data_IF_472589079411
#
_entry.id   IF_472589079411
#
_cell.length_a   1.000
_cell.length_b   1.000
_cell.length_c   1.000
_cell.angle_alpha   90.00
_cell.angle_beta   90.00
_cell.angle_gamma   90.00
#
_symmetry.space_group_name_H-M   'P 1'
#
loop_
_entity.id
_entity.type
_entity.pdbx_description
1 polymer ?
#
# COMPACT_ATOMS: atom_id res chain seq x y z
N UNK A 1 -4.66 4.31 -12.07
CA UNK A 1 -4.62 3.18 -11.43
C UNK A 1 -5.84 2.81 -11.16
N UNK A 2 -7.10 3.41 -10.39
CA UNK A 2 -8.31 2.92 -10.00
C UNK A 2 -9.14 1.82 -10.93
N UNK A 3 -8.85 2.12 -11.89
CA UNK A 3 -9.67 0.91 -12.93
C UNK A 3 -9.00 -0.01 -13.01
N UNK A 4 -7.35 -0.41 -12.75
CA UNK A 4 -6.63 -1.20 -13.47
C UNK A 4 -7.00 -2.18 -12.03
N UNK A 5 -7.42 -3.64 -12.96
CA UNK A 5 -7.70 -5.14 -11.92
C UNK A 5 -6.93 -5.02 -10.64
N UNK A 6 -6.99 -5.72 -9.69
CA UNK A 6 -6.29 -6.15 -8.52
C UNK A 6 -5.05 -7.10 -9.17
N UNK A 7 -5.43 -7.75 -10.31
CA UNK A 7 -4.67 -9.16 -10.81
C UNK A 7 -3.19 -8.40 -11.44
N UNK A 8 -3.66 -7.35 -12.36
CA UNK A 8 -2.66 -6.43 -12.65
C UNK A 8 -1.84 -5.94 -11.78
N UNK A 9 -2.43 -4.96 -11.07
CA UNK A 9 -1.77 -4.70 -9.75
C UNK A 9 -0.56 -5.58 -9.08
N UNK A 10 -0.99 -6.80 -8.68
CA UNK A 10 -0.32 -7.91 -8.25
C UNK A 10 0.81 -8.46 -9.05
N UNK A 11 0.11 -8.90 -10.35
CA UNK A 11 1.32 -9.01 -11.73
C UNK A 11 2.66 -7.87 -11.54
N UNK A 12 2.32 -6.35 -11.56
CA UNK A 12 2.93 -5.72 -11.96
C UNK A 12 4.20 -5.56 -10.36
N UNK A 13 3.42 -5.82 -9.13
CA UNK A 13 4.34 -6.04 -7.92
C UNK A 13 5.29 -6.79 -7.79
N UNK A 14 5.31 -8.19 -8.54
CA UNK A 14 5.60 -9.21 -8.50
C UNK A 14 6.85 -8.84 -9.71
N UNK A 15 6.43 -8.56 -11.16
CA UNK A 15 7.68 -7.77 -11.89
C UNK A 15 8.57 -6.38 -11.29
N UNK A 16 8.01 -5.76 -10.37
CA UNK A 16 8.63 -4.97 -9.47
C UNK A 16 9.52 -5.21 -8.72
N UNK A 17 9.20 -6.60 -8.03
CA UNK A 17 10.10 -7.17 -6.68
C UNK A 17 11.41 -8.02 -7.09
N UNK A 18 11.07 -8.42 -8.79
CA UNK A 18 12.19 -9.53 -9.29
C UNK A 18 13.01 -8.45 -10.21
N UNK A 19 12.40 -7.13 -10.67
CA UNK A 19 13.30 -6.34 -11.62
C UNK A 19 14.21 -5.39 -10.80
N UNK A 20 13.31 -4.61 -9.69
CA UNK A 20 14.39 -3.63 -8.91
C UNK A 20 13.49 -3.44 -7.73
N UNK A 21 14.53 -4.05 -6.13
CA UNK A 21 13.92 -4.26 -5.36
C UNK A 21 13.71 -2.86 -4.52
N UNK A 22 14.39 -1.84 -5.23
CA UNK A 22 14.71 -0.93 -4.80
C UNK A 22 13.61 0.07 -4.50
N UNK A 23 12.73 -0.46 -5.97
CA UNK A 23 11.48 0.15 -6.01
C UNK A 23 10.73 -0.44 -5.32
N UNK A 24 10.46 -1.70 -5.22
CA UNK A 24 9.72 -2.16 -4.28
C UNK A 24 9.86 -2.00 -2.49
N UNK A 25 11.00 -1.29 -2.38
CA UNK A 25 10.46 -0.60 -0.96
C UNK A 25 10.02 0.99 -0.95
N UNK A 26 9.96 1.38 -2.17
CA UNK A 26 9.46 3.22 -2.48
C UNK A 26 7.89 3.20 -2.47
N UNK A 27 7.32 1.65 -2.61
CA UNK A 27 6.04 2.31 -3.37
C UNK A 27 4.77 1.37 -2.65
N UNK A 28 3.84 1.76 -1.96
CA UNK A 28 3.18 1.13 -1.04
C UNK A 28 3.47 1.33 0.00
N UNK A 29 4.79 1.82 0.47
CA UNK A 29 5.70 1.48 1.67
C UNK A 29 5.59 2.57 2.67
N UNK A 30 5.36 3.94 2.41
CA UNK A 30 5.36 5.04 2.88
C UNK A 30 4.31 5.36 4.18
N UNK A 31 4.02 6.75 4.25
CA UNK A 31 3.27 6.80 5.46
C UNK A 31 2.25 8.54 5.51
N UNK A 32 2.61 8.87 3.57
CA UNK A 32 2.10 10.24 3.71
C UNK A 32 0.30 9.99 3.02
N UNK A 33 -0.23 8.51 2.91
CA UNK A 33 -1.59 8.04 2.60
C UNK A 33 -2.52 7.22 4.57
N UNK A 34 -1.85 7.85 5.20
CA UNK A 34 -2.08 7.38 6.57
C UNK A 34 -4.02 8.24 6.73
N UNK A 35 -4.07 7.41 7.15
CA UNK A 35 -5.75 7.55 7.57
C UNK A 35 -5.95 8.18 8.36
N UNK A 36 -4.80 7.93 9.49
CA UNK A 36 -5.35 8.54 11.08
C UNK A 36 -3.61 9.20 11.88
N UNK A 37 -2.73 9.74 10.81
CA UNK A 37 -1.60 9.90 11.35
C UNK A 37 -1.01 10.63 12.31
N UNK A 38 -0.11 9.82 13.18
CA UNK A 38 0.13 10.22 14.70
C UNK A 38 0.02 9.11 15.87
N UNK A 39 -0.20 8.86 16.64
CA UNK A 39 -0.37 8.19 17.78
C UNK A 39 -1.44 6.79 17.30
N UNK A 40 -2.23 7.02 16.11
CA UNK A 40 -3.01 5.73 16.05
C UNK A 40 -2.46 5.58 14.53
N UNK A 41 -1.62 6.39 14.10
CA UNK A 41 -1.62 5.81 12.71
C UNK A 41 -0.96 4.62 12.28
N UNK A 42 -0.68 3.76 11.15
CA UNK A 42 -0.77 2.45 10.64
C UNK A 42 0.68 2.03 11.14
N UNK A 43 0.63 1.24 11.87
CA UNK A 43 1.83 0.20 11.95
C UNK A 43 1.98 -0.72 11.19
N UNK A 44 1.23 -1.74 10.51
CA UNK A 44 1.62 -2.88 9.84
C UNK A 44 0.15 -3.11 8.82
N UNK A 45 0.80 -4.02 7.70
CA UNK A 45 -0.48 -4.24 6.76
C UNK A 45 -1.14 -4.96 7.16
N UNK A 46 -2.52 -5.64 6.79
CA UNK A 46 -3.49 -6.65 7.09
C UNK A 46 -4.28 -6.34 6.18
N UNK A 47 -5.48 -7.55 6.12
CA UNK A 47 -6.16 -7.86 5.83
C UNK A 47 -7.65 -7.26 5.62
N UNK A 48 -8.01 -6.83 6.46
CA UNK A 48 -9.30 -6.14 7.52
C UNK A 48 -8.95 -5.61 9.07
N UNK A 49 -8.80 -4.82 8.72
CA UNK A 49 -9.02 -3.55 9.77
C UNK A 49 -9.91 -3.70 10.69
N UNK A 50 -10.77 -4.22 10.37
CA UNK A 50 -12.28 -4.15 11.15
C UNK A 50 -12.07 -5.53 12.30
N UNK A 51 -11.65 -6.70 11.61
CA UNK A 51 -11.38 -8.35 11.91
C UNK A 51 -11.82 -8.13 13.45
N UNK A 52 -12.30 -9.18 14.07
CA UNK A 52 -12.30 -9.79 15.73
C UNK A 52 -10.42 -9.37 16.07
N UNK A 53 -10.09 -9.16 17.17
CA UNK A 53 -8.44 -8.77 16.94
C UNK A 53 -7.85 -8.38 16.37
N UNK A 54 -8.72 -7.43 15.44
CA UNK A 54 -7.00 -6.17 14.92
C UNK A 54 -7.20 -5.02 16.02
N UNK A 55 -6.10 -4.42 15.97
CA UNK A 55 -5.34 -3.78 16.73
C UNK A 55 -5.16 -1.98 16.59
N UNK A 56 -5.05 -1.52 17.13
CA UNK A 56 -5.15 -0.14 17.23
C UNK A 56 -3.86 0.21 15.62
N UNK A 57 -3.59 1.00 14.65
CA UNK A 57 -2.24 0.80 13.72
C UNK A 57 -2.85 -0.17 12.19
N UNK A 58 -4.29 -0.98 12.66
CA UNK A 58 -3.71 -2.24 11.54
C UNK A 58 -4.31 -1.13 10.35
N UNK A 59 -3.67 -1.44 8.72
CA UNK A 59 -3.92 -1.05 8.15
C UNK A 59 -3.86 -1.64 6.66
N UNK A 60 -4.62 -1.61 5.78
CA UNK A 60 -4.90 -1.94 4.45
C UNK A 60 -4.74 -1.06 3.63
N UNK A 61 -4.34 0.45 3.60
CA UNK A 61 -3.62 1.29 3.07
C UNK A 61 -2.81 1.16 2.74
N UNK A 62 -2.60 1.70 1.37
CA UNK A 62 -1.26 2.27 0.65
C UNK A 62 -0.40 3.37 1.11
N UNK A 63 0.74 3.13 1.16
CA UNK A 63 1.57 3.78 1.88
C UNK A 63 0.88 4.66 2.88
N UNK A 64 -0.06 3.85 4.03
CA UNK A 64 -0.19 4.33 5.04
C UNK A 64 0.11 4.20 6.68
N UNK A 65 1.25 3.96 6.56
CA UNK A 65 2.42 3.40 7.43
C UNK A 65 3.11 4.51 8.49
N UNK A 66 1.87 5.41 9.22
CA UNK A 66 2.36 6.67 9.51
C UNK A 66 2.46 6.68 10.95
N UNK A 67 2.28 5.53 11.86
CA UNK A 67 2.57 5.36 13.39
C UNK A 67 3.62 6.60 13.66
N UNK A 68 3.68 7.62 14.80
CA UNK A 68 4.76 8.63 14.91
C UNK A 68 5.70 7.61 16.18
N UNK A 69 5.14 6.77 17.09
CA UNK A 69 5.99 5.93 17.94
C UNK A 69 6.46 4.27 17.56
N UNK A 70 6.03 3.82 16.75
CA UNK A 70 6.15 2.45 15.97
C UNK A 70 5.46 1.46 14.97
N UNK A 71 5.68 1.77 13.29
CA UNK A 71 5.45 1.18 12.50
C UNK A 71 6.20 -0.41 12.75
N UNK A 72 5.62 -1.16 12.82
CA UNK A 72 6.09 -2.60 13.18
C UNK A 72 5.79 -3.86 11.63
N UNK A 73 5.20 -2.97 10.58
CA UNK A 73 5.77 -3.33 9.61
C UNK A 73 7.30 -3.56 8.64
N UNK A 74 7.67 -4.60 8.86
CA UNK A 74 8.89 -4.85 8.53
C UNK A 74 9.60 -6.46 7.63
N UNK A 75 9.83 -6.73 6.63
CA UNK A 75 10.19 -5.42 5.75
C UNK A 75 8.88 -4.57 5.00
N UNK A 76 8.75 -3.36 4.53
CA UNK A 76 8.33 -2.40 4.06
C UNK A 76 8.31 -2.58 2.27
N UNK A 77 7.15 -3.43 2.07
CA UNK A 77 7.28 -3.73 0.59
C UNK A 77 6.32 -3.73 -0.34
N UNK A 78 6.09 -3.27 -1.47
CA UNK A 78 5.16 -3.37 -2.51
C UNK A 78 4.49 -4.76 -2.47
N UNK A 79 5.31 -5.66 -2.39
CA UNK A 79 5.11 -6.87 -2.94
C UNK A 79 4.48 -7.41 -1.12
N UNK A 80 4.88 -7.02 -0.47
CA UNK A 80 4.29 -7.60 0.86
C UNK A 80 3.09 -6.60 0.80
N UNK A 81 2.83 -5.55 0.94
CA UNK A 81 1.28 -4.84 0.70
C UNK A 81 0.44 -5.69 -0.31
N UNK A 82 0.95 -5.91 -1.92
CA UNK A 82 -0.37 -6.14 -2.45
C UNK A 82 -0.58 -7.49 -1.65
N UNK A 83 0.09 -8.59 -1.29
CA UNK A 83 -0.42 -10.00 -1.09
C UNK A 83 -0.97 -9.69 0.53
N UNK A 84 -0.10 -9.03 1.41
CA UNK A 84 -0.83 -8.99 3.22
C UNK A 84 -2.49 -8.43 2.96
N UNK A 85 -2.74 -7.10 1.91
CA UNK A 85 -3.82 -7.15 2.14
C UNK A 85 -4.98 -7.60 0.63
N UNK A 86 -4.41 -8.49 0.05
CA UNK A 86 -5.32 -9.47 -0.89
C UNK A 86 -5.47 -8.83 -1.73
N UNK A 87 -5.05 -7.83 -2.48
CA UNK A 87 -5.37 -7.58 -3.77
C UNK A 87 -6.38 -8.26 -4.85
N UNK A 88 -5.43 -9.68 -4.72
CA UNK A 88 -5.07 -10.60 -5.48
C UNK A 88 -6.74 -11.30 -5.33
N UNK A 89 -7.62 -11.78 -4.15
CA UNK A 89 -9.03 -11.59 -3.94
C UNK A 89 -9.69 -10.57 -3.96
N UNK A 90 -9.74 -9.57 -4.73
CA UNK A 90 -10.56 -8.67 -5.10
C UNK A 90 -10.74 -7.73 -3.83
N UNK A 91 -10.15 -7.83 -2.74
CA UNK A 91 -10.08 -7.05 -1.63
C UNK A 91 -8.83 -5.88 -1.41
N UNK A 92 -9.45 -4.93 -1.04
CA UNK A 92 -8.66 -3.23 -0.61
C UNK A 92 -8.07 -2.93 -1.83
N UNK A 93 -8.50 -3.02 -2.98
CA UNK A 93 -8.46 -2.49 -4.07
C UNK A 93 -10.13 -1.48 -4.57
N UNK A 94 -9.74 -0.51 -5.17
CA UNK A 94 -9.10 0.75 -4.80
C UNK A 94 -9.02 1.68 -3.87
N UNK A 95 -9.81 1.02 -2.98
CA UNK A 95 -9.76 1.74 -1.86
C UNK A 95 -9.23 1.55 -0.52
N UNK A 96 -8.58 1.83 0.83
CA UNK A 96 -7.47 1.44 1.67
C UNK A 96 -8.41 1.84 3.10
N UNK A 97 -8.04 0.74 3.80
CA UNK A 97 -8.98 1.12 5.68
C UNK A 97 -7.99 1.26 6.45
N UNK A 98 -7.99 1.71 7.00
CA UNK A 98 -6.96 1.79 8.60
C UNK A 98 -8.05 1.59 10.23
N UNK A 99 -7.51 0.88 11.01
CA UNK A 99 -7.89 0.82 12.62
C UNK A 99 -6.97 1.96 13.33
N UNK A 100 -8.07 3.01 13.49
CA UNK A 100 -7.74 3.93 14.48
C UNK A 100 -8.44 4.29 15.77
N UNK A 101 -7.35 3.53 16.80
CA UNK A 101 -7.96 3.25 18.43
C UNK A 101 -9.19 2.18 17.84
N UNK A 102 -10.42 2.76 18.53
CA UNK A 102 -11.65 2.10 18.45
C UNK A 102 -12.47 1.79 17.51
N UNK A 103 -12.02 3.03 16.13
CA UNK A 103 -12.89 3.22 14.75
C UNK A 103 -12.14 2.35 13.58
N UNK A 104 -13.29 2.19 12.44
CA UNK A 104 -12.26 2.01 11.09
C UNK A 104 -12.28 3.48 10.80
N UNK A 105 -11.14 4.04 9.73
CA UNK A 105 -11.46 4.80 8.56
C UNK A 105 -11.04 4.26 7.52
N UNK A 106 -12.68 4.47 6.57
CA UNK A 106 -12.35 4.15 5.30
C UNK A 106 -11.96 5.53 4.81
N UNK A 107 -11.17 5.17 3.70
CA UNK A 107 -10.37 6.19 3.29
C UNK A 107 -11.10 6.55 1.55
N UNK A 108 -10.67 7.45 1.24
CA UNK A 108 -11.76 8.47 0.11
C UNK A 108 -11.44 7.45 -1.18
N UNK A 109 -12.96 7.49 -1.76
CA UNK A 109 -12.20 6.47 -3.39
C UNK A 109 -11.43 6.47 -4.00
N UNK A 110 -11.09 5.58 -4.07
CA UNK A 110 -9.77 5.28 -4.89
C UNK A 110 -8.57 5.84 -3.39
N UNK A 111 -8.54 5.74 -2.77
CA UNK A 111 -7.06 6.17 -1.64
C UNK A 111 -5.72 4.98 -1.96
N UNK A 112 -6.48 3.89 -1.77
CA UNK A 112 -5.10 2.80 -2.78
C UNK A 112 -4.60 3.46 -3.87
N UNK A 113 -5.18 3.74 -4.59
CA UNK A 113 -4.90 3.81 -6.21
C UNK A 113 -4.23 5.30 -6.56
N UNK A 114 -4.62 6.19 -5.49
CA UNK A 114 -4.17 7.88 -5.36
C UNK A 114 -2.61 7.43 -4.90
N UNK A 115 -2.96 6.45 -3.86
CA UNK A 115 -1.21 6.45 -3.08
C UNK A 115 -0.51 6.09 -4.03
N UNK A 116 -0.63 5.18 -4.33
CA UNK A 116 0.34 4.10 -5.22
C UNK A 116 0.54 5.05 -6.50
N UNK A 117 -0.22 5.99 -7.40
CA UNK A 117 -0.08 6.97 -8.49
C UNK A 117 1.17 7.93 -7.79
N UNK A 118 1.11 8.33 -6.42
CA UNK A 118 1.72 9.43 -6.01
C UNK A 118 2.90 8.65 -5.62
N UNK A 119 3.38 7.40 -5.20
CA UNK A 119 4.37 6.97 -4.90
C UNK A 119 5.07 6.98 -6.21
N UNK A 120 4.60 6.29 -7.59
CA UNK A 120 5.07 6.45 -9.15
C UNK A 120 5.21 7.39 -9.20
N UNK A 121 4.74 8.64 -9.16
CA UNK A 121 5.18 9.82 -9.55
C UNK A 121 6.54 10.66 -8.59
N UNK A 122 6.86 10.21 -7.73
CA UNK A 122 7.45 10.52 -7.02
C UNK A 122 8.84 9.72 -6.66
N UNK A 123 8.91 8.85 -7.54
CA UNK A 123 10.27 8.37 -8.16
C UNK A 123 11.07 9.21 -9.17
N UNK A 124 12.37 8.71 -9.14
CA UNK A 124 13.06 9.75 -9.77
C UNK A 124 13.51 9.39 -11.20
N UNK A 125 13.75 9.92 -12.43
CA UNK A 125 13.76 9.74 -13.47
C UNK A 125 14.09 8.27 -14.23
N UNK A 126 14.84 7.95 -13.36
CA UNK A 126 15.68 6.10 -13.89
C UNK A 126 14.65 4.86 -13.17
N UNK A 127 13.90 5.48 -12.14
CA UNK A 127 12.81 4.53 -11.72
C UNK A 127 12.05 4.36 -12.24
N UNK A 128 11.54 5.31 -12.85
CA UNK A 128 10.00 5.90 -13.55
C UNK A 128 10.75 5.05 -15.23
N UNK A 129 11.97 5.41 -15.91
CA UNK A 129 11.73 4.77 -17.04
C UNK A 129 11.97 3.12 -16.86
N UNK A 130 12.38 2.24 -15.16
CA UNK A 130 12.74 1.04 -15.17
C UNK A 130 10.65 0.63 -15.53
N UNK A 131 10.27 1.36 -14.26
CA UNK A 131 8.62 1.00 -13.77
C UNK A 131 7.96 1.37 -15.49
N UNK A 132 7.73 2.29 -15.94
CA UNK A 132 7.42 1.96 -17.24
C UNK A 132 7.53 1.28 -18.22
N UNK A 133 8.85 0.83 -18.25
CA UNK A 133 9.43 -0.36 -19.10
C UNK A 133 8.62 -1.89 -18.27
N UNK A 134 8.60 -1.80 -17.31
CA UNK A 134 7.67 -3.12 -16.71
C UNK A 134 6.24 -2.82 -16.86
N UNK A 135 5.54 -1.64 -16.33
CA UNK A 135 4.20 -1.69 -16.91
C UNK A 135 3.86 -1.86 -18.49
N UNK A 136 4.66 -1.60 -19.12
CA UNK A 136 4.46 -2.45 -20.64
C UNK A 136 4.31 -3.50 -21.06
N UNK A 137 5.24 -4.64 -19.91
CA UNK A 137 5.05 -6.00 -20.37
C UNK A 137 4.16 -6.81 -19.03
N UNK A 138 3.25 -5.54 -18.05
CA UNK A 138 2.29 -6.21 -17.49
C UNK A 138 0.54 -6.30 -17.46
#
# INVERSE_FOLDING_TARGET
LAKTSGKDIVQFANAVKISSPAIDGKVCSGSHADLAPGANGGKKFVVNPEASGSTDGDTSQCSGLGHSSGVTQNPKLFSTFVDTVKIAEDKNWPTGRAKSNTSLKTGDTNSNANAMAKDLVDLNRDEKTIVAGLLAKT
#
